data_IF_752580126453
#
_entry.id   IF_752580126453
#
_cell.length_a   1.000
_cell.length_b   1.000
_cell.length_c   1.000
_cell.angle_alpha   90.00
_cell.angle_beta   90.00
_cell.angle_gamma   90.00
#
_symmetry.space_group_name_H-M   'P 1'
#
loop_
_entity.id
_entity.type
_entity.pdbx_description
1 polymer ?
#
# COMPACT_ATOMS: atom_id res chain seq x y z
N UNK A 1 -3.11 1.54 12.33
CA UNK A 1 -4.38 2.18 12.79
C UNK A 1 -5.43 1.28 12.41
N UNK A 2 -6.29 0.87 13.97
CA UNK A 2 -7.48 -0.21 13.87
C UNK A 2 -8.97 0.76 12.94
N UNK A 3 -9.42 0.20 12.55
CA UNK A 3 -10.93 0.93 11.15
C UNK A 3 -11.55 0.95 12.43
N UNK A 4 -12.20 2.14 12.89
CA UNK A 4 -13.31 2.11 13.86
C UNK A 4 -14.54 1.61 13.08
N UNK A 5 -15.04 0.48 14.21
CA UNK A 5 -16.34 -0.46 13.60
C UNK A 5 -17.24 0.73 13.45
N UNK A 6 -17.42 1.11 12.15
CA UNK A 6 -19.03 1.79 12.13
C UNK A 6 -20.29 1.27 12.33
N UNK A 7 -20.61 1.54 13.48
CA UNK A 7 -21.94 0.96 14.15
C UNK A 7 -22.98 0.63 13.31
N UNK A 8 -23.52 1.99 12.53
CA UNK A 8 -24.53 2.03 11.53
C UNK A 8 -24.44 1.00 10.63
N UNK A 9 -23.34 1.02 10.07
CA UNK A 9 -23.12 -0.18 8.70
C UNK A 9 -23.27 -1.82 9.49
N UNK A 10 -22.80 -1.63 10.89
CA UNK A 10 -22.77 -3.31 10.99
C UNK A 10 -24.33 -3.62 11.70
N UNK A 11 -25.10 -2.89 12.15
CA UNK A 11 -26.48 -2.32 11.99
C UNK A 11 -27.74 -3.29 10.99
N UNK A 12 -26.85 -2.32 10.05
CA UNK A 12 -27.59 -2.87 8.67
C UNK A 12 -27.60 -4.25 8.07
N UNK A 13 -26.01 -4.62 8.05
CA UNK A 13 -25.39 -5.85 7.79
C UNK A 13 -26.13 -6.85 8.59
N UNK A 14 -26.42 -6.63 9.99
CA UNK A 14 -26.65 -7.41 10.78
C UNK A 14 -28.12 -8.04 10.33
N UNK A 15 -29.17 -6.71 10.04
CA UNK A 15 -30.57 -6.61 10.04
C UNK A 15 -30.85 -7.42 8.30
N UNK A 16 -29.52 -7.23 7.53
CA UNK A 16 -29.61 -8.27 6.23
C UNK A 16 -29.90 -9.62 6.13
N UNK A 17 -28.59 -9.77 6.90
CA UNK A 17 -28.39 -11.15 7.27
C UNK A 17 -29.65 -11.72 8.21
N UNK A 18 -30.38 -11.39 9.03
CA UNK A 18 -31.51 -11.81 9.43
C UNK A 18 -32.64 -11.69 8.41
N UNK A 19 -33.12 -10.64 7.59
CA UNK A 19 -34.04 -11.17 6.41
C UNK A 19 -33.70 -12.00 5.94
N UNK A 20 -32.28 -11.70 5.12
CA UNK A 20 -32.16 -13.52 4.54
C UNK A 20 -32.05 -14.68 4.65
N UNK A 21 -31.69 -15.23 6.27
CA UNK A 21 -32.18 -15.83 7.18
C UNK A 21 -33.59 -16.08 7.29
N UNK A 22 -34.47 -15.39 7.66
CA UNK A 22 -35.91 -15.52 7.00
C UNK A 22 -36.99 -16.06 6.16
N UNK A 23 -36.38 -15.84 4.90
CA UNK A 23 -36.69 -15.66 3.87
C UNK A 23 -36.19 -16.53 3.14
N UNK A 24 -34.88 -17.62 3.55
CA UNK A 24 -34.63 -18.30 3.10
C UNK A 24 -35.24 -19.95 3.78
N UNK A 25 -35.67 -19.50 5.08
CA UNK A 25 -36.78 -20.35 5.40
C UNK A 25 -38.29 -20.39 5.46
N UNK A 26 -38.86 -19.30 4.39
CA UNK A 26 -40.00 -19.06 4.13
C UNK A 26 -40.66 -18.88 5.48
N UNK A 27 -40.15 -17.95 5.92
CA UNK A 27 -40.62 -17.35 7.19
C UNK A 27 -40.94 -15.10 6.56
N UNK A 28 -42.28 -15.33 6.91
CA UNK A 28 -42.43 -13.64 7.13
C UNK A 28 -40.91 -12.90 7.35
N UNK A 29 -40.88 -11.38 6.46
CA UNK A 29 -39.96 -10.38 7.04
C UNK A 29 -39.72 -9.96 8.91
N UNK A 30 -41.37 -10.23 9.17
CA UNK A 30 -41.19 -10.24 10.85
C UNK A 30 -40.73 -10.82 11.42
N UNK A 31 -40.96 -12.37 10.94
CA UNK A 31 -39.86 -13.06 12.29
C UNK A 31 -38.42 -12.94 11.94
N UNK A 32 -37.68 -11.69 11.29
CA UNK A 32 -36.68 -11.67 10.94
C UNK A 32 -35.81 -11.23 12.38
N UNK A 33 -36.85 -10.57 13.22
CA UNK A 33 -36.27 -10.14 14.94
C UNK A 33 -35.62 -11.03 15.40
N UNK A 34 -36.22 -12.30 15.26
CA UNK A 34 -35.77 -13.87 16.16
C UNK A 34 -34.54 -13.87 15.61
N UNK A 35 -33.65 -13.72 14.56
CA UNK A 35 -32.50 -14.41 13.60
C UNK A 35 -31.41 -13.08 13.85
N UNK A 36 -32.33 -12.03 14.83
CA UNK A 36 -31.34 -10.51 14.87
C UNK A 36 -29.93 -10.98 15.27
N UNK A 37 -30.42 -11.07 16.57
CA UNK A 37 -29.23 -11.74 17.61
C UNK A 37 -28.13 -12.36 17.13
N UNK A 38 -28.35 -13.80 16.36
CA UNK A 38 -27.19 -14.55 15.66
C UNK A 38 -26.92 -13.66 14.42
N UNK A 39 -27.73 -13.00 13.67
CA UNK A 39 -26.77 -12.09 12.81
C UNK A 39 -26.40 -10.79 13.04
N UNK A 40 -26.53 -9.96 14.43
CA UNK A 40 -25.45 -9.34 14.92
C UNK A 40 -24.37 -9.74 14.93
N UNK A 41 -24.20 -11.26 15.80
CA UNK A 41 -22.86 -11.72 16.54
C UNK A 41 -21.52 -12.22 14.57
N UNK A 42 -22.82 -12.50 14.05
CA UNK A 42 -22.11 -12.78 12.60
C UNK A 42 -21.56 -11.46 11.74
N UNK A 43 -22.43 -10.69 11.69
CA UNK A 43 -21.94 -9.02 11.20
C UNK A 43 -20.91 -8.87 12.66
N UNK A 44 -20.84 -8.68 13.41
CA UNK A 44 -19.57 -8.36 14.27
C UNK A 44 -18.05 -9.17 14.07
N UNK A 45 -18.39 -10.12 13.91
CA UNK A 45 -17.20 -11.34 13.92
C UNK A 45 -16.49 -11.02 11.98
N UNK A 46 -17.22 -10.49 11.08
CA UNK A 46 -17.06 -10.30 10.37
C UNK A 46 -16.26 -8.91 10.05
N UNK A 47 -17.15 -7.90 10.29
CA UNK A 47 -16.66 -6.50 10.66
C UNK A 47 -15.22 -6.62 11.60
N UNK A 48 -14.97 -6.91 12.48
CA UNK A 48 -13.54 -7.63 13.43
C UNK A 48 -12.86 -8.20 12.17
N UNK A 49 -13.00 -9.41 11.80
CA UNK A 49 -12.13 -9.65 10.67
C UNK A 49 -11.78 -8.96 9.34
N UNK A 50 -12.70 -7.81 9.05
CA UNK A 50 -12.75 -6.85 8.25
C UNK A 50 -11.06 -5.49 8.86
N UNK A 51 -12.02 -5.38 10.35
CA UNK A 51 -10.98 -4.23 10.78
C UNK A 51 -9.41 -4.77 11.24
N UNK A 52 -9.49 -6.14 11.47
CA UNK A 52 -7.78 -7.03 11.17
C UNK A 52 -7.55 -7.18 9.93
N UNK A 53 -7.92 -7.12 8.88
CA UNK A 53 -7.83 -7.61 7.61
C UNK A 53 -6.49 -6.23 7.76
N UNK A 54 -5.28 -6.98 7.65
CA UNK A 54 -4.21 -5.92 7.15
C UNK A 54 -4.66 -4.70 6.30
N UNK A 55 -4.55 -3.73 6.40
CA UNK A 55 -5.29 -2.57 5.17
C UNK A 55 -3.87 -2.59 4.43
N UNK A 56 -4.24 -3.73 2.96
CA UNK A 56 -2.91 -3.40 1.99
C UNK A 56 -2.17 -2.20 2.27
N UNK A 57 -0.65 -2.55 2.10
CA UNK A 57 -0.04 -1.73 2.14
C UNK A 57 -0.14 -0.77 1.24
N UNK A 58 -0.33 0.30 1.33
CA UNK A 58 -0.26 1.44 -0.12
C UNK A 58 0.72 1.43 -0.88
N UNK A 59 0.67 1.05 -1.99
CA UNK A 59 1.59 0.65 -2.96
C UNK A 59 1.91 1.92 -4.25
N UNK A 60 2.98 2.04 -4.21
CA UNK A 60 3.53 3.13 -5.21
C UNK A 60 3.99 2.51 -6.44
N UNK A 61 3.84 3.02 -7.50
CA UNK A 61 4.59 2.54 -8.71
C UNK A 61 5.48 3.85 -9.17
N UNK A 62 6.76 3.01 -9.98
CA UNK A 62 7.83 3.82 -10.30
C UNK A 62 8.02 3.18 -11.08
N UNK A 63 8.41 3.71 -12.49
CA UNK A 63 8.31 3.30 -14.19
C UNK A 63 9.63 4.35 -14.25
N UNK A 64 11.02 3.71 -15.19
CA UNK A 64 11.87 4.19 -15.52
C UNK A 64 12.30 3.43 -16.37
N UNK A 65 12.95 4.31 -17.60
CA UNK A 65 13.75 4.04 -18.87
C UNK A 65 14.78 2.43 -18.97
N UNK A 66 14.52 1.47 -19.00
CA UNK A 66 15.57 0.54 -18.91
C UNK A 66 16.88 0.95 -19.65
N UNK A 67 17.69 0.64 -18.07
CA UNK A 67 19.13 1.40 -18.64
C UNK A 67 19.70 0.02 -19.53
N UNK A 68 20.93 0.69 -19.62
CA UNK A 68 22.04 -0.49 -20.96
C UNK A 68 22.45 -1.67 -20.08
N UNK A 69 22.83 -2.46 -20.73
CA UNK A 69 23.40 -4.05 -20.15
C UNK A 69 24.72 -3.23 -19.42
N UNK A 70 25.78 -2.84 -19.83
CA UNK A 70 26.16 -2.39 -18.37
C UNK A 70 25.90 -1.51 -17.00
N UNK A 71 24.47 -0.80 -17.64
CA UNK A 71 24.27 0.03 -16.39
C UNK A 71 22.83 -0.42 -16.31
N UNK A 72 22.04 -1.09 -15.99
CA UNK A 72 20.89 -1.17 -15.88
C UNK A 72 19.96 -0.45 -14.96
N UNK A 73 19.50 0.02 -14.81
CA UNK A 73 18.43 0.54 -13.97
C UNK A 73 17.95 -0.32 -12.95
N UNK A 74 18.57 0.29 -11.72
CA UNK A 74 18.05 0.19 -10.35
C UNK A 74 17.50 0.86 -9.46
N UNK A 75 16.65 0.62 -8.53
CA UNK A 75 15.86 0.79 -7.35
C UNK A 75 16.42 0.79 -5.63
N UNK A 76 17.13 0.96 -4.93
CA UNK A 76 16.95 0.26 -3.79
C UNK A 76 16.78 1.12 -2.40
N UNK A 77 16.32 0.33 -1.30
CA UNK A 77 15.57 1.05 -0.49
C UNK A 77 16.82 1.35 0.63
N UNK A 78 16.84 3.03 1.34
CA UNK A 78 18.27 2.75 2.21
C UNK A 78 17.46 2.32 3.79
N UNK A 79 18.36 1.47 3.87
CA UNK A 79 18.02 0.67 5.10
C UNK A 79 18.72 0.82 6.51
N UNK A 80 19.71 1.82 6.25
CA UNK A 80 21.07 2.33 7.53
C UNK A 80 22.48 2.70 6.60
N UNK A 81 23.09 2.83 7.41
CA UNK A 81 24.50 3.11 7.44
C UNK A 81 25.18 1.94 7.35
N UNK A 82 26.23 2.22 5.53
CA UNK A 82 27.41 1.15 5.14
C UNK A 82 28.90 1.32 5.86
N UNK A 83 29.51 1.11 6.21
CA UNK A 83 30.43 1.37 6.25
C UNK A 83 31.99 1.50 5.15
N UNK A 84 31.46 0.63 4.51
CA UNK A 84 32.48 1.23 3.08
C UNK A 84 31.83 2.17 2.01
N UNK A 85 30.26 1.86 2.11
CA UNK A 85 29.70 3.02 0.85
C UNK A 85 28.70 3.53 1.54
N UNK A 86 29.15 3.86 2.75
CA UNK A 86 27.93 5.30 2.97
C UNK A 86 26.50 5.09 3.53
N UNK A 87 25.90 4.77 2.56
CA UNK A 87 24.40 4.43 3.11
C UNK A 87 24.37 2.41 2.59
N UNK A 88 23.72 2.17 3.60
CA UNK A 88 23.30 0.49 3.12
C UNK A 88 21.91 0.49 2.53
N UNK A 89 22.16 -0.59 1.31
CA UNK A 89 21.30 -0.22 0.49
C UNK A 89 20.52 -2.12 0.27
N UNK A 90 18.92 -1.69 0.05
CA UNK A 90 18.37 -3.33 0.08
C UNK A 90 17.65 -3.29 -1.62
N UNK A 91 18.55 -3.79 -2.80
CA UNK A 91 18.29 -3.70 -4.02
C UNK A 91 16.63 -4.08 -4.48
N UNK A 92 15.88 -3.46 -4.83
CA UNK A 92 14.41 -3.98 -5.09
C UNK A 92 14.50 -4.80 -6.64
N UNK A 93 13.72 -5.38 -6.75
CA UNK A 93 13.54 -5.98 -7.86
C UNK A 93 12.52 -5.41 -9.21
N UNK A 94 13.41 -5.15 -9.85
CA UNK A 94 12.31 -4.31 -11.13
C UNK A 94 11.98 -5.20 -12.07
N UNK A 95 10.25 -5.40 -12.68
CA UNK A 95 9.77 -6.27 -13.26
C UNK A 95 9.53 -5.09 -14.77
N UNK A 96 9.90 -5.93 -16.14
CA UNK A 96 10.09 -5.26 -17.11
C UNK A 96 8.79 -5.00 -17.76
N UNK A 97 8.28 -3.99 -18.03
CA UNK A 97 6.81 -3.96 -18.41
C UNK A 97 7.24 -2.86 -19.87
N UNK A 98 5.81 -3.10 -20.87
CA UNK A 98 5.90 -2.44 -21.92
C UNK A 98 4.78 -1.46 -21.81
N UNK A 99 5.29 -0.46 -21.49
CA UNK A 99 3.96 0.72 -21.65
C UNK A 99 3.52 1.12 -22.69
N UNK A 100 2.14 1.50 -22.59
CA UNK A 100 1.64 1.59 -24.03
C UNK A 100 0.69 2.34 -23.32
N UNK A 101 0.78 4.18 -23.60
CA UNK A 101 0.25 5.52 -23.38
C UNK A 101 0.50 6.76 -24.31
N UNK A 102 -0.51 7.44 -24.78
CA UNK A 102 -0.59 8.47 -25.48
C UNK A 102 0.84 9.57 -25.70
N UNK A 103 1.52 9.40 -24.43
CA UNK A 103 3.04 10.39 -24.40
C UNK A 103 4.30 9.37 -23.88
N UNK A 104 3.83 7.70 -23.80
CA UNK A 104 4.75 7.46 -23.56
C UNK A 104 4.71 5.84 -23.78
N UNK A 105 5.44 5.36 -24.70
CA UNK A 105 5.38 4.10 -25.80
C UNK A 105 6.88 3.45 -25.95
N UNK A 106 6.85 2.01 -25.06
CA UNK A 106 8.52 1.83 -24.79
C UNK A 106 8.23 0.71 -24.04
N UNK A 107 9.56 0.04 -23.51
CA UNK A 107 9.60 -0.70 -22.58
C UNK A 107 10.07 0.28 -21.20
N UNK A 108 9.86 -0.21 -20.41
CA UNK A 108 10.01 0.39 -19.12
C UNK A 108 10.47 -0.39 -18.02
N UNK A 109 10.76 -0.10 -17.13
CA UNK A 109 11.28 -0.99 -15.60
C UNK A 109 10.23 -0.45 -14.47
N UNK A 110 9.58 -1.60 -13.75
CA UNK A 110 8.74 -1.16 -13.12
C UNK A 110 9.52 -1.14 -11.50
N UNK A 111 9.43 -0.20 -10.87
CA UNK A 111 9.72 -1.22 -9.22
C UNK A 111 8.01 -0.53 -8.30
N UNK A 112 7.51 -1.44 -7.78
CA UNK A 112 6.38 -1.20 -6.83
C UNK A 112 6.99 -1.23 -5.03
N UNK A 113 6.50 -0.22 -5.02
CA UNK A 113 7.27 -0.21 -3.73
C UNK A 113 6.39 0.53 -2.63
N UNK A 114 6.63 -0.50 -1.30
CA UNK A 114 5.61 -0.01 -0.06
C UNK A 114 5.85 1.36 0.36
N UNK A 115 4.34 2.49 0.29
CA UNK A 115 4.67 3.50 1.18
C UNK A 115 4.72 3.43 2.62
N UNK A 116 5.40 3.13 3.06
CA UNK A 116 5.60 3.30 4.77
C UNK A 116 6.45 4.47 4.93
N UNK A 117 5.78 5.25 5.65
CA UNK A 117 5.89 6.85 6.05
C UNK A 117 7.62 6.70 6.66
N UNK A 118 8.56 8.40 5.96
CA UNK A 118 9.94 8.20 6.06
C UNK A 118 11.02 6.99 5.61
N UNK A 119 10.07 6.21 4.77
CA UNK A 119 11.17 5.35 3.95
C UNK A 119 11.40 5.91 2.87
N UNK A 120 13.04 5.42 2.75
CA UNK A 120 13.83 6.11 1.53
C UNK A 120 14.42 4.89 0.85
N UNK A 121 14.59 5.59 -0.67
CA UNK A 121 14.47 4.98 -1.53
C UNK A 121 15.75 5.75 -2.20
N UNK A 122 16.83 5.21 -3.24
CA UNK A 122 17.29 6.21 -4.06
C UNK A 122 17.64 4.82 -5.66
N UNK A 123 18.01 5.81 -6.47
CA UNK A 123 18.09 4.88 -7.82
C UNK A 123 19.22 5.40 -8.67
N UNK A 124 19.37 5.15 -9.88
CA UNK A 124 20.81 4.87 -10.36
C UNK A 124 21.29 6.36 -10.79
N UNK A 125 19.92 7.63 -11.01
CA UNK A 125 20.97 8.82 -10.67
C UNK A 125 21.13 9.71 -9.50
N UNK A 126 21.10 8.58 -8.33
CA UNK A 126 21.53 9.06 -7.20
C UNK A 126 20.67 10.56 -6.13
N UNK A 127 19.37 10.14 -6.91
CA UNK A 127 18.38 11.04 -6.32
C UNK A 127 17.74 10.17 -5.50
N UNK A 128 16.69 10.82 -4.58
CA UNK A 128 16.19 9.80 -3.41
C UNK A 128 14.71 9.75 -3.75
N UNK A 129 13.94 9.45 -3.37
CA UNK A 129 12.44 9.28 -2.71
C UNK A 129 11.79 8.51 -1.70
N UNK A 130 11.56 9.68 -1.09
CA UNK A 130 10.84 9.82 0.51
C UNK A 130 9.69 9.70 0.48
N UNK A 131 8.79 8.82 1.05
CA UNK A 131 7.87 8.52 1.76
C UNK A 131 7.22 9.66 2.57
N UNK A 132 6.35 10.95 2.49
CA UNK A 132 5.79 11.23 3.01
C UNK A 132 4.28 12.02 2.88
N UNK A 133 3.57 11.98 4.62
CA UNK A 133 2.49 11.81 4.18
C UNK A 133 1.77 11.36 3.74
N UNK A 134 2.01 9.77 3.06
CA UNK A 134 1.78 8.29 2.51
C UNK A 134 1.67 8.52 1.19
N UNK A 135 2.40 9.68 0.49
CA UNK A 135 2.84 9.94 -1.09
C UNK A 135 4.58 9.88 -1.22
N UNK A 136 4.81 9.25 -2.64
CA UNK A 136 6.05 9.46 -2.52
C UNK A 136 6.47 10.48 -3.35
N UNK A 137 7.78 11.31 -2.55
CA UNK A 137 7.82 12.66 -3.05
C UNK A 137 9.42 12.31 -3.81
N UNK A 138 10.06 12.32 -4.88
CA UNK A 138 11.36 12.28 -5.21
C UNK A 138 12.49 14.13 -4.64
N UNK A 139 13.58 13.36 -4.18
CA UNK A 139 14.21 14.39 -3.86
C UNK A 139 15.80 14.76 -4.87
N UNK A 140 15.79 15.38 -5.12
CA UNK A 140 17.24 15.84 -6.30
C UNK A 140 18.27 15.90 -5.22
N UNK A 141 19.15 15.69 -6.35
CA UNK A 141 20.56 16.06 -5.71
C UNK A 141 21.17 17.42 -5.23
N UNK A 142 20.24 17.95 -5.95
CA UNK A 142 20.94 19.67 -5.72
C UNK A 142 19.58 20.51 -4.93
N UNK A 143 19.32 19.78 -4.23
CA UNK A 143 17.85 20.08 -3.16
C UNK A 143 18.53 20.07 -2.35
N UNK A 144 18.25 21.29 -0.89
CA UNK A 144 18.56 20.94 0.20
C UNK A 144 18.17 19.82 1.07
N UNK A 145 17.32 19.40 0.78
CA UNK A 145 16.07 18.70 1.65
C UNK A 145 17.63 17.28 1.35
N UNK A 146 18.51 16.73 0.14
CA UNK A 146 19.04 16.02 -0.32
C UNK A 146 20.22 15.65 0.79
N UNK A 147 21.13 17.02 1.18
CA UNK A 147 22.05 16.36 2.53
C UNK A 147 21.52 16.21 3.74
N UNK A 148 20.01 16.56 4.49
CA UNK A 148 19.25 16.36 5.36
C UNK A 148 18.95 14.70 5.34
N UNK A 149 18.72 14.16 3.97
CA UNK A 149 18.56 12.56 3.53
C UNK A 149 19.81 12.12 4.11
N UNK A 150 20.63 12.15 3.51
CA UNK A 150 21.92 11.43 4.20
C UNK A 150 22.44 12.20 5.54
N UNK A 151 22.41 13.17 6.08
CA UNK A 151 22.63 12.94 7.36
C UNK A 151 21.81 12.12 8.03
N UNK A 152 20.45 11.91 8.19
CA UNK A 152 19.62 11.33 8.89
C UNK A 152 20.08 9.81 8.73
N UNK A 153 21.15 9.19 8.01
CA UNK A 153 21.83 8.00 7.86
C UNK A 153 22.81 8.10 7.88
N UNK A 154 23.52 9.38 8.50
CA UNK A 154 25.52 9.16 9.00
C UNK A 154 25.30 9.17 10.53
#
# INVERSE_FOLDING_TARGET
MTQAIDKSKLFRSAWQIARHTAMGLDLTPECARQFFGAALRRAWREARAEAAAPVAPKTAKLLFLPGTRRYPVWLARITGRDPRFGLAREFLRGTNVHETGPRVIGPRVRFDVELVEGAVFQDQTKDFYVVRDGELVEVRRHEPAYAAIQASFA
#
